data_IF_125105296183
#
_entry.id   IF_125105296183
#
_cell.length_a   1.000
_cell.length_b   1.000
_cell.length_c   1.000
_cell.angle_alpha   90.00
_cell.angle_beta   90.00
_cell.angle_gamma   90.00
#
_symmetry.space_group_name_H-M   'P 1'
#
loop_
_entity.id
_entity.type
_entity.pdbx_description
1 polymer ?
#
# COMPACT_ATOMS: atom_id res chain seq x y z
N UNK A 1 16.18 -4.27 -4.33
CA UNK A 1 15.32 -3.10 -4.67
C UNK A 1 13.87 -3.28 -4.14
N UNK A 2 13.55 -2.56 -3.06
CA UNK A 2 12.21 -2.66 -2.47
C UNK A 2 11.34 -1.45 -2.72
N UNK A 3 10.09 -1.56 -2.32
CA UNK A 3 9.16 -0.49 -2.46
C UNK A 3 8.62 -0.30 -1.07
N UNK A 4 8.37 0.94 -0.73
CA UNK A 4 7.81 1.26 0.56
C UNK A 4 6.48 1.82 0.20
N UNK A 5 5.47 1.41 0.94
CA UNK A 5 4.11 1.86 0.74
C UNK A 5 3.72 2.50 2.07
N UNK A 6 3.01 3.62 2.02
CA UNK A 6 2.56 4.29 3.24
C UNK A 6 1.19 4.91 2.97
N UNK A 7 0.30 4.87 3.95
CA UNK A 7 -1.03 5.42 3.78
C UNK A 7 -1.80 5.18 5.06
N UNK A 8 -3.05 5.62 5.11
CA UNK A 8 -3.89 5.43 6.29
C UNK A 8 -4.69 4.16 6.16
N UNK A 9 -4.69 3.36 7.20
CA UNK A 9 -5.45 2.12 7.17
C UNK A 9 -6.93 2.48 7.16
N UNK A 10 -7.27 3.60 7.82
CA UNK A 10 -8.66 4.06 7.93
C UNK A 10 -8.77 5.49 8.50
N UNK A 11 -9.77 6.24 8.06
CA UNK A 11 -9.93 7.58 8.60
C UNK A 11 -11.01 7.51 9.65
N UNK A 12 -10.67 7.99 10.86
CA UNK A 12 -11.58 7.98 12.00
C UNK A 12 -12.94 8.55 11.64
N UNK A 13 -13.93 7.65 11.73
CA UNK A 13 -15.31 7.96 11.42
C UNK A 13 -15.69 7.83 9.94
N UNK A 14 -15.07 8.67 9.12
CA UNK A 14 -15.32 8.73 7.67
C UNK A 14 -15.60 7.42 6.88
N UNK A 15 -14.80 6.37 7.15
CA UNK A 15 -14.96 5.07 6.47
C UNK A 15 -16.37 4.48 6.59
N UNK A 16 -17.14 4.94 7.59
CA UNK A 16 -18.54 4.52 7.86
C UNK A 16 -18.71 3.32 8.77
N UNK A 17 -19.97 2.98 9.03
CA UNK A 17 -20.31 1.85 9.89
C UNK A 17 -19.55 0.54 9.67
N UNK A 18 -19.64 -0.36 10.65
CA UNK A 18 -18.94 -1.66 10.63
C UNK A 18 -17.44 -1.45 10.39
N UNK A 19 -17.10 -1.15 9.14
CA UNK A 19 -15.74 -0.86 8.71
C UNK A 19 -15.09 0.12 9.66
N UNK A 20 -15.90 0.99 10.26
CA UNK A 20 -15.42 2.01 11.17
C UNK A 20 -14.37 1.58 12.18
N UNK A 21 -13.26 2.32 12.20
CA UNK A 21 -12.15 2.08 13.12
C UNK A 21 -12.11 3.27 14.10
N UNK A 22 -11.79 3.01 15.36
CA UNK A 22 -11.80 4.09 16.33
C UNK A 22 -10.64 3.94 17.31
N UNK A 23 -10.29 5.03 18.03
CA UNK A 23 -9.18 5.04 19.01
C UNK A 23 -9.12 3.89 20.06
N UNK A 24 -10.25 3.55 20.69
CA UNK A 24 -10.31 2.44 21.67
C UNK A 24 -9.74 1.19 21.01
N UNK A 25 -9.88 1.14 19.69
CA UNK A 25 -9.44 0.03 18.87
C UNK A 25 -7.99 0.15 18.46
N UNK A 26 -7.64 1.32 17.97
CA UNK A 26 -6.27 1.56 17.52
C UNK A 26 -5.27 1.30 18.64
N UNK A 27 -5.34 2.18 19.64
CA UNK A 27 -4.47 2.16 20.82
C UNK A 27 -4.37 0.77 21.45
N UNK A 28 -5.50 0.08 21.52
CA UNK A 28 -5.47 -1.25 22.07
C UNK A 28 -4.63 -2.10 21.11
N UNK A 29 -5.01 -2.06 19.83
CA UNK A 29 -4.38 -2.82 18.75
C UNK A 29 -2.85 -2.66 18.52
N UNK A 30 -2.29 -1.50 18.85
CA UNK A 30 -0.85 -1.31 18.64
C UNK A 30 -0.14 -1.12 19.98
N UNK A 31 1.16 -1.47 20.05
CA UNK A 31 1.91 -2.02 18.93
C UNK A 31 1.35 -3.43 18.72
N UNK A 32 1.06 -3.80 17.46
CA UNK A 32 0.51 -5.13 17.10
C UNK A 32 1.46 -6.25 17.53
N UNK A 33 0.92 -7.32 18.12
CA UNK A 33 1.78 -8.40 18.59
C UNK A 33 2.43 -9.12 17.41
N UNK A 34 1.59 -9.57 16.49
CA UNK A 34 2.06 -10.31 15.32
C UNK A 34 2.43 -9.42 14.14
N UNK A 35 3.68 -9.56 13.71
CA UNK A 35 4.21 -8.82 12.57
C UNK A 35 3.25 -8.94 11.38
N UNK A 36 2.48 -7.88 11.17
CA UNK A 36 1.46 -7.79 10.13
C UNK A 36 2.00 -7.83 8.72
N UNK A 37 1.44 -8.72 7.89
CA UNK A 37 1.82 -8.91 6.50
C UNK A 37 0.97 -8.21 5.45
N UNK A 38 1.57 -8.02 4.29
CA UNK A 38 0.95 -7.36 3.15
C UNK A 38 0.80 -8.36 2.00
N UNK A 39 -0.42 -8.69 1.66
CA UNK A 39 -0.62 -9.59 0.55
C UNK A 39 -1.51 -8.89 -0.46
N UNK A 40 -1.73 -9.52 -1.60
CA UNK A 40 -2.53 -8.94 -2.67
C UNK A 40 -3.89 -9.66 -2.75
N UNK A 41 -4.99 -8.92 -2.84
CA UNK A 41 -6.33 -9.50 -2.96
C UNK A 41 -6.78 -10.25 -1.71
N UNK A 42 -6.07 -10.04 -0.60
CA UNK A 42 -6.35 -10.73 0.68
C UNK A 42 -5.94 -12.20 0.61
N UNK A 43 -5.18 -12.55 -0.43
CA UNK A 43 -4.67 -13.89 -0.66
C UNK A 43 -3.57 -14.27 0.32
N UNK A 44 -3.94 -15.10 1.27
CA UNK A 44 -3.04 -15.63 2.29
C UNK A 44 -1.87 -16.30 1.60
N UNK A 45 -2.11 -16.88 0.43
CA UNK A 45 -1.07 -17.57 -0.34
C UNK A 45 -0.32 -16.60 -1.21
N UNK A 46 -0.66 -15.32 -1.09
CA UNK A 46 0.00 -14.31 -1.91
C UNK A 46 0.42 -13.07 -1.12
N UNK A 47 1.40 -13.25 -0.24
CA UNK A 47 1.96 -12.20 0.61
C UNK A 47 3.21 -11.76 -0.12
N UNK A 48 3.44 -10.45 -0.15
CA UNK A 48 4.57 -9.87 -0.88
C UNK A 48 5.38 -8.83 -0.11
N UNK A 49 5.18 -8.74 1.20
CA UNK A 49 5.90 -7.77 1.99
C UNK A 49 5.31 -7.81 3.37
N UNK A 50 5.66 -6.83 4.21
CA UNK A 50 5.14 -6.77 5.57
C UNK A 50 5.17 -5.35 6.14
N UNK A 51 4.07 -4.96 6.80
CA UNK A 51 3.95 -3.65 7.45
C UNK A 51 5.09 -3.52 8.47
N UNK A 52 5.99 -2.56 8.28
CA UNK A 52 7.09 -2.41 9.22
C UNK A 52 6.75 -1.51 10.40
N UNK A 53 5.62 -0.81 10.34
CA UNK A 53 5.18 0.09 11.42
C UNK A 53 3.83 0.77 11.17
N UNK A 54 3.08 0.99 12.24
CA UNK A 54 1.76 1.64 12.20
C UNK A 54 1.66 2.60 13.39
N UNK A 55 1.33 3.87 13.17
CA UNK A 55 1.19 4.76 14.29
C UNK A 55 -0.21 5.22 14.29
N UNK A 56 -0.52 6.05 15.27
CA UNK A 56 -1.85 6.58 15.42
C UNK A 56 -1.79 8.07 15.17
N UNK A 57 -2.42 8.50 14.08
CA UNK A 57 -2.46 9.92 13.71
C UNK A 57 -3.76 10.58 14.17
N UNK A 58 -3.71 11.90 14.32
CA UNK A 58 -4.86 12.69 14.73
C UNK A 58 -6.06 12.29 13.84
N UNK A 59 -5.75 11.98 12.57
CA UNK A 59 -6.74 11.60 11.56
C UNK A 59 -7.03 10.11 11.47
N UNK A 60 -6.06 9.26 11.82
CA UNK A 60 -6.28 7.82 11.75
C UNK A 60 -5.03 6.96 11.79
N UNK A 61 -5.14 5.64 11.66
CA UNK A 61 -3.92 4.83 11.69
C UNK A 61 -3.15 5.11 10.39
N UNK A 62 -1.85 5.38 10.50
CA UNK A 62 -0.98 5.63 9.33
C UNK A 62 0.10 4.56 9.34
N UNK A 63 0.31 3.89 8.21
CA UNK A 63 1.29 2.81 8.18
C UNK A 63 2.34 2.95 7.13
N UNK A 64 3.37 2.15 7.28
CA UNK A 64 4.47 2.11 6.34
C UNK A 64 4.75 0.61 6.18
N UNK A 65 5.07 0.18 4.99
CA UNK A 65 5.32 -1.23 4.84
C UNK A 65 6.35 -1.44 3.77
N UNK A 66 6.87 -2.65 3.72
CA UNK A 66 7.84 -2.98 2.71
C UNK A 66 7.30 -4.09 1.78
N UNK A 67 7.45 -3.86 0.48
CA UNK A 67 7.02 -4.79 -0.55
C UNK A 67 8.31 -5.10 -1.33
N UNK A 68 8.93 -6.20 -0.93
CA UNK A 68 10.16 -6.66 -1.54
C UNK A 68 9.88 -8.09 -2.02
N UNK A 69 9.37 -8.21 -3.25
CA UNK A 69 9.04 -9.50 -3.87
C UNK A 69 9.56 -9.43 -5.31
N UNK A 70 10.63 -10.15 -5.61
CA UNK A 70 11.13 -10.07 -6.98
C UNK A 70 10.12 -10.48 -8.03
N UNK A 71 9.28 -11.46 -7.74
CA UNK A 71 8.31 -11.90 -8.74
C UNK A 71 7.25 -10.85 -9.08
N UNK A 72 6.82 -10.09 -8.08
CA UNK A 72 5.80 -9.06 -8.28
C UNK A 72 6.16 -8.10 -9.40
N UNK A 73 7.44 -7.79 -9.59
CA UNK A 73 7.86 -6.88 -10.67
C UNK A 73 8.02 -7.63 -11.99
N UNK A 74 8.49 -8.86 -11.92
CA UNK A 74 8.69 -9.63 -13.13
C UNK A 74 7.43 -9.91 -13.93
N UNK A 75 6.36 -10.37 -13.27
CA UNK A 75 5.09 -10.72 -13.96
C UNK A 75 4.35 -9.53 -14.60
N UNK A 76 4.44 -8.38 -13.93
CA UNK A 76 3.84 -7.13 -14.35
C UNK A 76 4.62 -6.64 -15.57
N UNK A 77 5.94 -6.56 -15.43
CA UNK A 77 6.80 -6.13 -16.53
C UNK A 77 6.50 -6.93 -17.80
N UNK A 78 6.29 -8.23 -17.61
CA UNK A 78 5.96 -9.11 -18.69
C UNK A 78 4.63 -8.67 -19.25
N UNK A 79 3.63 -8.45 -18.39
CA UNK A 79 2.26 -8.04 -18.82
C UNK A 79 2.15 -6.75 -19.65
N UNK A 80 2.96 -5.75 -19.29
CA UNK A 80 2.97 -4.47 -19.98
C UNK A 80 3.37 -4.70 -21.45
N UNK A 81 2.73 -3.99 -22.36
CA UNK A 81 3.02 -4.14 -23.79
C UNK A 81 4.40 -3.58 -24.06
N UNK A 82 4.96 -3.97 -25.21
CA UNK A 82 6.28 -3.48 -25.66
C UNK A 82 6.40 -1.95 -25.62
N UNK A 83 5.28 -1.24 -25.52
CA UNK A 83 5.38 0.20 -25.47
C UNK A 83 4.77 0.93 -24.29
N UNK A 84 4.59 0.20 -23.21
CA UNK A 84 4.14 0.87 -22.02
C UNK A 84 5.49 1.55 -21.73
N UNK A 85 5.48 2.87 -21.61
CA UNK A 85 6.70 3.65 -21.36
C UNK A 85 7.32 3.98 -22.70
N UNK A 86 7.44 5.26 -23.04
CA UNK A 86 8.04 5.59 -24.32
C UNK A 86 9.56 5.50 -24.21
N UNK A 87 10.27 6.18 -25.11
CA UNK A 87 11.71 6.18 -25.04
C UNK A 87 12.10 7.30 -24.12
N UNK A 88 11.13 8.16 -23.80
CA UNK A 88 11.37 9.27 -22.87
C UNK A 88 11.61 8.71 -21.49
N UNK A 89 11.27 7.43 -21.34
CA UNK A 89 11.43 6.67 -20.11
C UNK A 89 12.72 5.88 -20.22
N UNK A 90 13.00 5.37 -21.41
CA UNK A 90 14.25 4.63 -21.63
C UNK A 90 15.32 5.50 -21.01
N UNK A 91 15.35 6.72 -21.49
CA UNK A 91 16.35 7.61 -20.99
C UNK A 91 16.01 8.22 -19.61
N UNK A 92 15.62 7.37 -18.65
CA UNK A 92 15.36 7.84 -17.30
C UNK A 92 14.86 6.90 -16.20
N UNK A 93 14.10 5.86 -16.53
CA UNK A 93 13.56 4.97 -15.48
C UNK A 93 14.22 3.58 -15.48
N UNK A 94 14.48 2.99 -14.28
CA UNK A 94 15.10 1.69 -13.97
C UNK A 94 14.38 0.52 -13.26
N UNK A 95 13.80 0.85 -12.09
CA UNK A 95 13.03 0.02 -11.12
C UNK A 95 11.85 0.94 -10.78
N UNK A 96 11.97 2.20 -11.21
CA UNK A 96 10.93 3.21 -11.03
C UNK A 96 9.83 2.84 -12.00
N UNK A 97 10.17 1.94 -12.92
CA UNK A 97 9.24 1.43 -13.88
C UNK A 97 8.40 0.35 -13.20
N UNK A 98 8.95 -0.30 -12.17
CA UNK A 98 8.21 -1.33 -11.44
C UNK A 98 7.23 -0.53 -10.66
N UNK A 99 7.78 0.44 -9.95
CA UNK A 99 7.00 1.33 -9.11
C UNK A 99 5.86 2.00 -9.86
N UNK A 100 6.07 2.38 -11.11
CA UNK A 100 5.03 3.02 -11.93
C UNK A 100 3.87 2.10 -12.22
N UNK A 101 4.19 0.83 -12.49
CA UNK A 101 3.21 -0.23 -12.78
C UNK A 101 2.39 -0.61 -11.55
N UNK A 102 3.07 -0.88 -10.44
CA UNK A 102 2.44 -1.28 -9.19
C UNK A 102 1.57 -0.21 -8.56
N UNK A 103 1.94 1.06 -8.75
CA UNK A 103 1.15 2.14 -8.18
C UNK A 103 -0.15 2.26 -8.94
N UNK A 104 -0.13 2.16 -10.26
CA UNK A 104 -1.38 2.30 -11.00
C UNK A 104 -2.30 1.07 -11.02
N UNK A 105 -1.72 -0.12 -10.90
CA UNK A 105 -2.51 -1.36 -10.88
C UNK A 105 -3.15 -1.60 -9.51
N UNK A 106 -2.37 -1.46 -8.44
CA UNK A 106 -2.81 -1.66 -7.07
C UNK A 106 -2.78 -0.38 -6.21
N UNK A 107 -3.61 0.62 -6.52
CA UNK A 107 -3.60 1.85 -5.74
C UNK A 107 -4.10 1.90 -4.33
N UNK A 108 -4.92 0.97 -3.89
CA UNK A 108 -5.41 1.04 -2.51
C UNK A 108 -4.97 -0.09 -1.57
N UNK A 109 -5.22 0.10 -0.28
CA UNK A 109 -4.84 -0.85 0.77
C UNK A 109 -6.05 -1.17 1.60
N UNK A 110 -6.24 -2.45 1.92
CA UNK A 110 -7.38 -2.91 2.71
C UNK A 110 -6.94 -3.58 3.98
N UNK A 111 -7.32 -3.01 5.12
CA UNK A 111 -6.96 -3.52 6.44
C UNK A 111 -7.96 -4.56 6.90
N UNK A 112 -7.66 -5.82 6.67
CA UNK A 112 -8.58 -6.85 7.13
C UNK A 112 -8.37 -6.90 8.65
N UNK A 113 -9.12 -6.05 9.36
CA UNK A 113 -9.01 -5.99 10.80
C UNK A 113 -9.56 -7.29 11.28
N UNK A 114 -9.02 -7.79 12.38
CA UNK A 114 -9.53 -9.04 12.94
C UNK A 114 -10.46 -8.56 14.04
N UNK A 115 -10.13 -7.35 14.48
CA UNK A 115 -10.74 -6.55 15.53
C UNK A 115 -9.56 -5.64 15.72
N UNK A 116 -8.43 -6.33 15.70
CA UNK A 116 -7.09 -5.83 15.82
C UNK A 116 -6.35 -7.17 15.77
N UNK A 127 -4.04 -7.00 13.95
CA UNK A 127 -4.98 -6.57 12.90
C UNK A 127 -5.35 -7.78 12.07
N UNK A 128 -4.33 -8.39 11.47
CA UNK A 128 -4.39 -9.59 10.61
C UNK A 128 -3.51 -9.34 9.38
N UNK A 129 -4.05 -8.66 8.37
CA UNK A 129 -3.24 -8.35 7.20
C UNK A 129 -3.79 -7.17 6.41
N UNK A 130 -2.89 -6.52 5.66
CA UNK A 130 -3.13 -5.35 4.81
C UNK A 130 -3.18 -5.84 3.35
N UNK A 131 -4.27 -5.59 2.63
CA UNK A 131 -4.39 -6.03 1.25
C UNK A 131 -4.15 -4.90 0.26
N UNK A 132 -3.54 -5.20 -0.88
CA UNK A 132 -3.33 -4.19 -1.90
C UNK A 132 -4.46 -4.45 -2.90
N UNK A 133 -5.06 -3.41 -3.47
CA UNK A 133 -6.18 -3.61 -4.37
C UNK A 133 -6.47 -2.34 -5.18
N UNK A 134 -7.48 -2.36 -6.06
CA UNK A 134 -7.83 -1.15 -6.82
C UNK A 134 -8.32 -0.11 -5.83
N UNK A 135 -9.52 -0.29 -5.29
CA UNK A 135 -10.02 0.66 -4.31
C UNK A 135 -10.57 -0.12 -3.14
N UNK A 136 -10.42 0.45 -1.96
CA UNK A 136 -10.89 -0.24 -0.77
C UNK A 136 -12.25 0.23 -0.29
N UNK A 137 -12.79 -0.54 0.64
CA UNK A 137 -14.07 -0.26 1.25
C UNK A 137 -14.03 1.07 2.03
N UNK A 138 -12.85 1.42 2.58
CA UNK A 138 -12.66 2.64 3.38
C UNK A 138 -12.36 3.93 2.64
N UNK A 139 -12.62 5.06 3.29
CA UNK A 139 -12.48 6.37 2.65
C UNK A 139 -11.16 7.11 2.37
N UNK A 140 -10.06 6.77 3.02
CA UNK A 140 -8.82 7.49 2.72
C UNK A 140 -7.74 6.48 2.35
N UNK A 141 -8.19 5.27 1.98
CA UNK A 141 -7.34 4.13 1.67
C UNK A 141 -6.50 4.15 0.41
N UNK A 142 -6.26 5.32 -0.17
CA UNK A 142 -5.39 5.36 -1.35
C UNK A 142 -3.96 5.35 -0.79
N UNK A 143 -3.02 4.74 -1.49
CA UNK A 143 -1.67 4.69 -0.97
C UNK A 143 -0.59 5.24 -1.89
N UNK A 144 0.57 5.51 -1.32
CA UNK A 144 1.71 6.01 -2.06
C UNK A 144 2.81 4.97 -1.90
N UNK A 145 3.53 4.74 -2.99
CA UNK A 145 4.64 3.79 -3.08
C UNK A 145 5.86 4.58 -3.57
N UNK A 146 7.05 4.22 -3.10
CA UNK A 146 8.31 4.86 -3.54
C UNK A 146 9.47 3.98 -3.16
N UNK A 147 10.70 4.43 -3.38
CA UNK A 147 11.82 3.57 -3.04
C UNK A 147 12.65 3.93 -1.83
N UNK A 148 12.05 4.58 -0.84
CA UNK A 148 12.74 4.93 0.39
C UNK A 148 11.62 5.28 1.35
N UNK A 149 11.69 4.82 2.60
CA UNK A 149 10.62 5.12 3.54
C UNK A 149 10.24 6.60 3.63
N UNK A 150 11.22 7.49 3.67
CA UNK A 150 10.92 8.91 3.79
C UNK A 150 10.26 9.50 2.56
N UNK A 151 10.23 8.75 1.46
CA UNK A 151 9.59 9.23 0.23
C UNK A 151 8.16 8.74 0.07
N UNK A 152 7.85 7.61 0.69
CA UNK A 152 6.52 7.05 0.61
C UNK A 152 5.62 7.98 1.37
N UNK A 153 6.14 8.47 2.48
CA UNK A 153 5.41 9.36 3.36
C UNK A 153 5.63 10.83 3.06
N UNK A 154 6.59 11.14 2.22
CA UNK A 154 6.85 12.53 1.92
C UNK A 154 5.68 13.39 1.41
N UNK A 155 4.79 12.83 0.54
CA UNK A 155 3.61 13.52 -0.05
C UNK A 155 2.32 13.74 0.73
N UNK A 156 2.20 13.18 1.93
CA UNK A 156 0.99 13.38 2.74
C UNK A 156 1.10 14.76 3.38
N UNK A 157 0.48 15.77 2.76
CA UNK A 157 0.56 17.16 3.23
C UNK A 157 0.07 17.52 4.61
N UNK A 158 -0.79 16.67 5.16
CA UNK A 158 -1.36 16.87 6.50
C UNK A 158 -0.56 16.17 7.63
N UNK A 159 0.03 15.02 7.31
CA UNK A 159 0.79 14.25 8.27
C UNK A 159 1.90 15.11 8.88
N UNK A 160 1.84 15.29 10.18
CA UNK A 160 2.80 16.09 10.94
C UNK A 160 4.23 15.63 10.76
N UNK A 161 5.16 16.57 10.80
CA UNK A 161 6.58 16.23 10.68
C UNK A 161 6.94 15.37 11.90
N UNK A 162 6.25 15.61 13.02
CA UNK A 162 6.43 14.88 14.27
C UNK A 162 6.09 13.38 14.09
N UNK A 163 5.06 13.13 13.26
CA UNK A 163 4.55 11.78 12.89
C UNK A 163 5.46 11.15 11.83
N UNK A 164 5.75 11.92 10.79
CA UNK A 164 6.60 11.45 9.73
C UNK A 164 7.88 10.97 10.38
N UNK A 165 8.37 11.77 11.32
CA UNK A 165 9.61 11.48 12.04
C UNK A 165 9.59 10.14 12.74
N UNK A 166 8.52 9.95 13.52
CA UNK A 166 8.31 8.76 14.31
C UNK A 166 8.36 7.47 13.51
N UNK A 167 7.72 7.45 12.34
CA UNK A 167 7.72 6.26 11.50
C UNK A 167 9.13 5.97 11.04
N UNK A 168 9.77 7.00 10.50
CA UNK A 168 11.13 6.90 9.99
C UNK A 168 12.08 6.28 10.99
N UNK A 169 11.87 6.52 12.28
CA UNK A 169 12.74 5.95 13.29
C UNK A 169 12.44 4.48 13.49
N UNK A 170 11.16 4.18 13.67
CA UNK A 170 10.71 2.82 13.87
C UNK A 170 11.30 1.99 12.74
N UNK A 171 11.34 2.56 11.54
CA UNK A 171 11.89 1.86 10.39
C UNK A 171 13.36 1.53 10.61
N UNK A 172 14.09 2.49 11.16
CA UNK A 172 15.50 2.28 11.40
C UNK A 172 15.72 1.04 12.29
N UNK A 173 14.84 0.81 13.26
CA UNK A 173 14.98 -0.36 14.11
C UNK A 173 14.85 -1.55 13.18
N UNK A 174 13.67 -1.66 12.57
CA UNK A 174 13.29 -2.75 11.66
C UNK A 174 14.41 -3.45 10.90
N UNK A 175 14.79 -4.61 11.42
CA UNK A 175 15.82 -5.39 10.74
C UNK A 175 15.01 -6.47 10.04
N UNK A 176 15.46 -6.81 8.84
CA UNK A 176 14.73 -7.76 8.04
C UNK A 176 14.38 -6.99 6.77
N UNK A 177 14.94 -5.80 6.62
CA UNK A 177 14.66 -5.03 5.42
C UNK A 177 15.41 -5.66 4.22
N UNK A 178 15.76 -6.95 4.32
CA UNK A 178 16.46 -7.71 3.27
C UNK A 178 15.51 -8.80 2.72
N UNK A 179 14.79 -9.40 3.67
CA UNK A 179 13.81 -10.45 3.44
C UNK A 179 13.17 -10.30 2.05
N UNK A 180 13.38 -11.23 1.13
CA UNK A 180 12.71 -11.10 -0.16
C UNK A 180 11.55 -12.11 -0.27
N UNK A 181 10.33 -11.58 -0.35
CA UNK A 181 9.13 -12.39 -0.46
C UNK A 181 9.02 -13.02 -1.84
N UNK A 182 9.02 -14.34 -1.87
CA UNK A 182 8.91 -15.04 -3.13
C UNK A 182 7.56 -15.68 -3.28
N UNK A 183 6.85 -15.33 -4.36
CA UNK A 183 5.55 -15.92 -4.70
C UNK A 183 5.90 -16.50 -6.07
N UNK A 184 4.98 -17.15 -6.75
CA UNK A 184 5.33 -17.76 -8.02
C UNK A 184 4.58 -17.24 -9.22
N UNK A 185 5.28 -16.57 -10.12
CA UNK A 185 4.73 -16.00 -11.36
C UNK A 185 3.38 -16.60 -11.81
N UNK A 186 3.31 -17.93 -11.88
CA UNK A 186 2.10 -18.64 -12.32
C UNK A 186 0.88 -18.34 -11.47
N UNK A 187 1.06 -18.26 -10.15
CA UNK A 187 -0.04 -17.96 -9.21
C UNK A 187 -0.18 -16.45 -8.96
N UNK A 188 0.92 -15.74 -9.20
CA UNK A 188 0.96 -14.31 -9.03
C UNK A 188 0.15 -13.73 -10.17
N UNK A 189 0.28 -14.30 -11.37
CA UNK A 189 -0.45 -13.82 -12.54
C UNK A 189 -1.95 -14.10 -12.43
N UNK A 190 -2.29 -15.01 -11.52
CA UNK A 190 -3.68 -15.38 -11.27
C UNK A 190 -4.25 -14.48 -10.19
N UNK A 191 -3.47 -14.16 -9.17
CA UNK A 191 -4.01 -13.27 -8.16
C UNK A 191 -4.17 -11.88 -8.79
N UNK A 192 -3.21 -11.48 -9.62
CA UNK A 192 -3.25 -10.18 -10.27
C UNK A 192 -4.29 -10.12 -11.36
N UNK A 193 -4.63 -11.27 -11.93
CA UNK A 193 -5.69 -11.30 -12.93
C UNK A 193 -6.99 -11.21 -12.15
N UNK A 194 -7.03 -11.81 -10.96
CA UNK A 194 -8.23 -11.82 -10.13
C UNK A 194 -8.65 -10.45 -9.63
N UNK A 195 -7.72 -9.52 -9.49
CA UNK A 195 -8.12 -8.21 -9.03
C UNK A 195 -8.74 -7.42 -10.18
N UNK A 196 -8.43 -7.79 -11.42
CA UNK A 196 -8.99 -7.13 -12.61
C UNK A 196 -10.43 -7.61 -12.85
N UNK A 197 -10.58 -8.92 -12.97
CA UNK A 197 -11.88 -9.55 -13.19
C UNK A 197 -12.89 -9.04 -12.16
N UNK A 198 -12.51 -9.12 -10.89
CA UNK A 198 -13.35 -8.68 -9.78
C UNK A 198 -13.38 -7.19 -9.58
N UNK A 199 -13.27 -6.41 -10.65
CA UNK A 199 -13.26 -4.95 -10.53
C UNK A 199 -13.58 -4.33 -11.85
N UNK A 200 -13.86 -5.16 -12.83
CA UNK A 200 -14.16 -4.67 -14.15
C UNK A 200 -15.39 -3.77 -14.23
N UNK A 201 -16.38 -4.03 -13.38
CA UNK A 201 -17.63 -3.27 -13.42
C UNK A 201 -17.63 -1.92 -12.73
N UNK A 202 -16.67 -1.69 -11.84
CA UNK A 202 -16.55 -0.42 -11.11
C UNK A 202 -16.39 0.81 -12.03
N UNK A 203 -17.21 1.83 -11.79
CA UNK A 203 -17.16 3.04 -12.60
C UNK A 203 -16.48 4.22 -11.91
N UNK A 204 -15.99 5.16 -12.71
CA UNK A 204 -15.25 6.32 -12.19
C UNK A 204 -14.15 5.83 -11.24
N UNK A 205 -13.47 4.79 -11.71
CA UNK A 205 -12.37 4.13 -11.03
C UNK A 205 -11.34 5.18 -10.61
N UNK A 206 -10.81 5.91 -11.59
CA UNK A 206 -9.81 6.92 -11.32
C UNK A 206 -10.34 8.13 -10.63
N UNK A 207 -11.66 8.32 -10.64
CA UNK A 207 -12.27 9.47 -9.96
C UNK A 207 -12.41 9.12 -8.49
N UNK A 208 -12.69 7.85 -8.22
CA UNK A 208 -12.80 7.36 -6.87
C UNK A 208 -11.40 7.52 -6.30
N UNK A 209 -10.41 6.94 -6.96
CA UNK A 209 -9.03 7.06 -6.52
C UNK A 209 -8.58 8.52 -6.51
N UNK A 210 -9.23 9.36 -7.29
CA UNK A 210 -8.86 10.76 -7.29
C UNK A 210 -9.21 11.33 -5.93
N UNK A 211 -10.45 11.15 -5.48
CA UNK A 211 -10.87 11.70 -4.20
C UNK A 211 -10.34 11.02 -2.94
N UNK A 212 -10.08 9.71 -2.98
CA UNK A 212 -9.53 9.00 -1.81
C UNK A 212 -8.14 9.57 -1.57
N UNK A 213 -7.47 9.92 -2.68
CA UNK A 213 -6.13 10.51 -2.68
C UNK A 213 -6.16 11.87 -1.96
N UNK A 214 -7.09 12.73 -2.37
CA UNK A 214 -7.25 14.04 -1.76
C UNK A 214 -7.61 13.91 -0.28
N UNK A 215 -8.37 12.90 0.07
CA UNK A 215 -8.74 12.71 1.46
C UNK A 215 -7.53 12.32 2.30
N UNK A 216 -6.64 11.50 1.75
CA UNK A 216 -5.47 11.08 2.52
C UNK A 216 -4.46 12.21 2.74
N UNK A 217 -4.60 13.29 2.00
CA UNK A 217 -3.65 14.36 2.15
C UNK A 217 -2.58 14.26 1.08
N UNK A 218 -2.71 13.29 0.17
CA UNK A 218 -1.75 13.16 -0.91
C UNK A 218 -2.18 14.23 -1.88
N UNK A 219 -1.73 15.45 -1.62
CA UNK A 219 -2.08 16.57 -2.48
C UNK A 219 -0.94 16.73 -3.48
N UNK A 220 0.27 16.37 -3.01
CA UNK A 220 1.50 16.44 -3.81
C UNK A 220 1.48 16.84 -5.29
N UNK A 221 1.67 18.16 -5.54
CA UNK A 221 1.70 18.82 -6.86
C UNK A 221 1.27 20.28 -6.75
#
# INVERSE_FOLDING_TARGET
>A
EALYVAGYLALYSKDEGELNITPEIVRSALPPTSKIPINIDHRKDCVVGEVIAIIEDIRGPFFLGIVRCPQLHAVLFEAAHSNFFGNRDSVLSPLERALYLVTNYLPSVSLSSKRLSPNEIPDGNFFTHVALCVVGRRVGTVVNYDCTPESSIEPFRVLSMESKARLLSLVKDYAGLNKVWKVSEDKLAKVLLSTAVNNMLLRDRWDVVAKRRREAGIMGH
#
